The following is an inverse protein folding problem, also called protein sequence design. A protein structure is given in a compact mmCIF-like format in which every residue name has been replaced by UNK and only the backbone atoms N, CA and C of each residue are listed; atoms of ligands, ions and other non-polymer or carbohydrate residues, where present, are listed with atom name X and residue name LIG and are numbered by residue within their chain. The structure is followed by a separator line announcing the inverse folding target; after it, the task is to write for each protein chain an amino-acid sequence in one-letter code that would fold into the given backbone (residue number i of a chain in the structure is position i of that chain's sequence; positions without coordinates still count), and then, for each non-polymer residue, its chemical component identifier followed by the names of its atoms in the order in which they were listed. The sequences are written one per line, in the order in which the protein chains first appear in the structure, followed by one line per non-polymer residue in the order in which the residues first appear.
data_IF_095229994687
#
_entry.id   IF_095229994687
#
_cell.length_a   1.000
_cell.length_b   1.000
_cell.length_c   1.000
_cell.angle_alpha   90.00
_cell.angle_beta   90.00
_cell.angle_gamma   90.00
#
_symmetry.space_group_name_H-M   'P 1'
#
loop_
_entity.id
_entity.type
_entity.pdbx_description
1 polymer ?
#
# COMPACT_ATOMS: atom_id res chain seq x y z
N UNK A 1 2.58 21.81 1.92
CA UNK A 1 2.02 20.61 2.03
C UNK A 1 2.87 19.45 1.26
N UNK A 2 4.05 19.12 1.02
CA UNK A 2 5.50 18.08 0.38
C UNK A 2 4.78 16.95 1.16
N UNK A 3 4.22 16.58 1.84
CA UNK A 3 4.21 15.09 3.40
C UNK A 3 3.86 14.30 2.73
N UNK A 4 2.65 14.12 1.55
CA UNK A 4 2.04 12.83 0.83
C UNK A 4 3.07 12.41 -0.60
N UNK A 5 3.91 13.22 -1.25
CA UNK A 5 4.21 12.78 -2.51
C UNK A 5 5.37 11.46 -2.16
N UNK A 6 5.63 11.29 -1.30
CA UNK A 6 6.25 9.97 -0.56
C UNK A 6 5.17 8.63 -0.18
N UNK A 7 3.82 9.27 -0.44
CA UNK A 7 2.73 7.83 0.11
C UNK A 7 1.99 7.44 -0.51
N UNK A 8 1.69 6.37 -0.22
CA UNK A 8 0.88 5.01 -1.12
C UNK A 8 -0.15 4.59 -0.08
N UNK A 9 -1.25 4.77 -0.84
CA UNK A 9 -2.93 4.27 -0.24
C UNK A 9 -2.82 2.65 -0.78
N UNK A 10 -2.70 1.82 0.09
CA UNK A 10 -3.07 0.07 -0.21
C UNK A 10 -5.02 0.08 0.44
N UNK A 11 -5.28 -0.54 -0.71
CA UNK A 11 -6.50 -0.99 0.24
C UNK A 11 -6.98 -2.15 -0.45
N UNK A 12 -8.15 -3.12 0.01
CA UNK A 12 -8.60 -4.17 -0.43
C UNK A 12 -7.92 -5.41 0.71
N UNK A 13 -6.86 -4.97 1.59
CA UNK A 13 -6.33 -6.02 2.47
C UNK A 13 -7.10 -6.01 3.72
N UNK A 14 -7.89 -7.20 4.34
CA UNK A 14 -8.47 -7.35 5.59
C UNK A 14 -7.86 -7.24 6.70
N UNK A 15 -8.24 -6.68 7.96
CA UNK A 15 -8.01 -6.77 8.69
C UNK A 15 -7.31 -7.89 9.96
N UNK A 16 -6.75 -8.27 10.41
CA UNK A 16 -5.38 -9.39 10.87
C UNK A 16 -5.67 -8.92 12.54
N UNK A 17 -6.01 -9.76 13.41
CA UNK A 17 -5.49 -8.87 14.63
C UNK A 17 -4.15 -9.09 15.15
N UNK A 18 -3.06 -10.11 14.71
CA UNK A 18 -1.57 -9.74 14.60
C UNK A 18 -0.87 -9.68 13.56
N UNK A 19 -1.18 -8.99 12.64
CA UNK A 19 -1.32 -8.34 11.52
C UNK A 19 0.55 -7.50 11.88
N UNK A 20 1.37 -8.04 10.90
CA UNK A 20 2.62 -6.73 10.77
C UNK A 20 2.84 -6.40 9.60
N UNK A 21 2.43 -5.10 9.50
CA UNK A 21 2.10 -4.26 8.18
C UNK A 21 3.47 -4.10 7.40
N UNK A 22 4.63 -3.98 8.00
CA UNK A 22 5.81 -4.28 7.47
C UNK A 22 6.05 -5.44 6.43
N UNK A 23 5.82 -6.57 6.76
CA UNK A 23 5.85 -7.69 6.04
C UNK A 23 4.90 -7.75 5.16
N UNK A 24 3.53 -7.12 5.42
CA UNK A 24 2.82 -7.36 4.32
C UNK A 24 3.13 -6.21 2.82
N UNK A 25 4.07 -5.42 3.41
CA UNK A 25 4.29 -4.54 2.38
C UNK A 25 5.94 -5.07 1.75
N UNK A 26 6.33 -5.94 2.46
CA UNK A 26 7.32 -6.72 1.99
C UNK A 26 7.03 -7.62 0.59
N UNK A 27 5.91 -8.63 1.48
CA UNK A 27 5.59 -9.97 0.58
C UNK A 27 4.81 -9.05 -0.82
N UNK A 28 4.41 -7.66 -0.66
CA UNK A 28 3.70 -6.69 -1.99
C UNK A 28 4.85 -6.62 -2.59
N UNK A 29 5.82 -6.51 -2.36
CA UNK A 29 7.38 -6.13 -2.80
C UNK A 29 7.72 -6.91 -3.53
N UNK A 30 7.74 -8.28 -3.26
CA UNK A 30 8.36 -9.12 -3.62
C UNK A 30 8.11 -9.41 -4.75
N UNK A 31 6.31 -9.87 -4.74
CA UNK A 31 5.34 -10.44 -5.82
C UNK A 31 5.16 -9.48 -6.95
N UNK A 32 5.85 -8.25 -7.28
CA UNK A 32 6.10 -7.79 -8.11
C UNK A 32 7.50 -7.06 -8.39
N UNK A 33 8.14 -8.01 -7.90
CA UNK A 33 9.74 -7.88 -8.09
C UNK A 33 10.43 -6.52 -7.55
N UNK A 34 10.00 -6.03 -7.05
CA UNK A 34 10.57 -4.57 -5.88
C UNK A 34 10.71 -4.44 -4.94
N UNK A 35 11.71 -5.59 -4.31
CA UNK A 35 11.89 -5.44 -2.74
C UNK A 35 11.98 -4.05 -2.30
N UNK A 36 11.22 -4.26 -0.74
CA UNK A 36 10.69 -3.58 0.05
C UNK A 36 11.74 -3.65 1.38
N UNK A 37 12.57 -3.04 2.17
CA UNK A 37 13.23 -3.19 3.00
C UNK A 37 12.33 -2.65 4.32
N UNK A 38 12.31 -2.74 5.68
CA UNK A 38 11.67 -1.79 6.48
C UNK A 38 12.54 -0.91 7.10
N UNK A 39 13.89 -0.20 6.49
CA UNK A 39 14.72 0.76 6.48
C UNK A 39 13.81 1.46 5.73
N UNK A 40 13.36 1.37 4.40
CA UNK A 40 12.40 1.99 3.03
C UNK A 40 11.33 2.59 3.96
N UNK A 41 11.23 2.25 4.91
CA UNK A 41 9.53 2.77 5.09
C UNK A 41 10.11 3.87 6.56
N UNK A 42 9.39 5.21 6.29
CA UNK A 42 9.39 5.60 7.30
C UNK A 42 7.91 5.84 8.65
N UNK A 43 6.79 5.69 8.05
CA UNK A 43 5.57 5.47 8.45
C UNK A 43 4.95 4.59 7.84
N UNK A 44 4.50 3.71 8.32
CA UNK A 44 3.21 3.12 8.15
C UNK A 44 1.62 3.11 9.19
N UNK A 45 1.04 2.63 8.82
CA UNK A 45 -0.40 2.53 9.29
C UNK A 45 -1.60 2.15 9.09
N UNK A 46 -2.74 2.32 9.28
CA UNK A 46 -4.14 1.91 9.49
C UNK A 46 -4.71 3.19 9.30
N UNK A 47 -5.48 3.89 8.25
CA UNK A 47 -6.28 4.69 8.44
C UNK A 47 -7.96 4.07 7.98
N UNK A 48 -9.07 4.55 8.67
CA UNK A 48 -10.53 4.16 8.44
C UNK A 48 -11.12 4.76 7.16
N UNK A 49 -11.52 3.80 7.10
CA UNK A 49 -12.66 4.60 5.91
C UNK A 49 -13.85 5.30 6.23
N UNK A 50 -14.54 6.30 6.26
CA UNK A 50 -15.51 6.47 6.85
C UNK A 50 -16.79 6.04 6.36
N UNK A 51 -17.84 5.53 7.08
CA UNK A 51 -19.02 4.39 6.72
C UNK A 51 -18.55 3.03 6.51
N UNK A 52 -17.55 2.42 6.56
CA UNK A 52 -17.20 1.34 6.30
C UNK A 52 -16.06 0.97 7.42
N UNK A 53 -16.34 -0.95 7.81
CA UNK A 53 -15.62 -1.26 8.28
C UNK A 53 -14.35 -1.75 7.99
N UNK A 54 -14.18 -1.69 6.38
CA UNK A 54 -12.64 -1.64 6.14
C UNK A 54 -11.92 -0.53 6.58
N UNK A 55 -10.68 -0.81 6.32
CA UNK A 55 -9.48 0.09 6.75
C UNK A 55 -8.83 -0.11 5.11
N UNK A 56 -7.70 0.75 4.93
CA UNK A 56 -6.66 1.21 3.97
C UNK A 56 -5.45 1.57 4.84
N UNK A 57 -4.16 1.08 3.74
CA UNK A 57 -3.28 1.28 4.53
C UNK A 57 -2.47 2.23 3.97
N UNK A 58 -1.78 3.26 4.91
CA UNK A 58 -0.67 4.11 4.26
C UNK A 58 0.55 4.28 4.90
N UNK A 59 1.26 3.88 3.84
CA UNK A 59 2.69 3.54 3.80
C UNK A 59 3.48 4.94 3.52
N UNK A 60 4.65 5.58 4.01
CA UNK A 60 5.05 6.80 3.44
C UNK A 60 6.41 6.22 3.49
N UNK A 61 7.07 6.00 2.44
CA UNK A 61 8.54 5.60 1.99
C UNK A 61 9.66 6.75 2.02
N UNK A 62 10.76 5.93 2.68
CA UNK A 62 11.88 7.04 2.95
C UNK A 62 12.64 7.81 1.11
N UNK A 63 12.36 7.05 0.07
CA UNK A 63 12.44 7.27 -1.18
C UNK A 63 11.62 7.24 -2.33
N UNK A 64 11.06 8.69 -2.64
CA UNK A 64 10.19 8.37 -3.82
C UNK A 64 10.60 7.84 -5.00
N UNK A 65 11.50 7.32 -5.87
CA UNK A 65 12.12 6.27 -6.87
C UNK A 65 11.55 4.97 -6.64
N UNK A 66 11.75 4.41 -5.16
CA UNK A 66 11.16 3.16 -4.47
C UNK A 66 9.49 3.08 -4.62
N UNK A 67 8.99 4.41 -4.43
CA UNK A 67 7.44 4.33 -4.14
C UNK A 67 7.17 4.55 -5.52
N UNK A 68 7.63 4.99 -6.37
CA UNK A 68 7.22 5.28 -7.98
C UNK A 68 7.26 3.83 -8.74
N UNK A 69 8.93 3.02 -8.24
CA UNK A 69 8.76 1.70 -8.70
C UNK A 69 7.58 0.62 -8.17
N UNK A 70 7.17 0.96 -7.22
CA UNK A 70 6.35 -0.40 -6.46
C UNK A 70 5.15 0.10 -6.92
N UNK A 71 4.20 1.32 -7.30
CA UNK A 71 3.44 1.66 -7.61
C UNK A 71 2.99 1.63 -9.53
N UNK A 72 4.17 1.59 -9.64
CA UNK A 72 3.88 1.18 -11.70
C UNK A 72 3.81 -0.72 -11.70
N UNK A 73 5.05 -0.99 -10.99
CA UNK A 73 4.64 -2.49 -10.80
C UNK A 73 3.35 -3.20 -10.29
N UNK A 74 2.82 -2.82 -9.24
CA UNK A 74 1.63 -2.95 -8.96
C UNK A 74 0.26 -2.64 -9.61
N UNK A 75 0.65 -1.22 -10.43
CA UNK A 75 -0.49 -1.26 -11.05
C UNK A 75 -0.37 -1.90 -12.68
N UNK A 76 0.83 -2.36 -13.11
CA UNK A 76 0.81 -3.40 -14.23
C UNK A 76 0.43 -5.36 -13.91
N UNK A 77 1.00 -5.42 -12.27
CA UNK A 77 0.39 -6.55 -11.91
C UNK A 77 -0.93 -6.90 -10.94
N UNK A 78 -1.43 -7.40 -10.93
CA UNK A 78 -2.63 -7.03 -10.68
C UNK A 78 -2.83 -8.18 -9.57
N UNK A 79 -3.01 -7.57 -8.14
CA UNK A 79 -2.64 -8.26 -6.90
C UNK A 79 -3.84 -8.55 -6.54
N UNK A 80 -3.94 -9.59 -5.80
CA UNK A 80 -5.85 -9.79 -5.03
C UNK A 80 -4.88 -10.27 -3.76
N UNK A 81 -6.11 -10.63 -2.65
CA UNK A 81 -5.04 -11.32 -0.87
C UNK A 81 -4.99 -12.68 -1.51
N UNK A 82 -5.27 -13.68 -1.94
CA UNK A 82 -4.92 -14.52 -1.92
C UNK A 82 -3.31 -14.62 -2.77
N UNK A 83 -2.73 -14.01 -3.15
CA UNK A 83 -1.62 -13.84 -3.79
C UNK A 83 -0.52 -13.57 -2.16
N UNK A 84 -0.97 -12.57 -1.43
CA UNK A 84 -0.78 -12.28 -0.20
C UNK A 84 -0.62 -13.37 1.47
N UNK A 85 -1.51 -14.05 0.73
CA UNK A 85 -1.85 -15.37 1.65
C UNK A 85 -2.96 -15.37 3.15
N UNK A 86 -4.17 -14.37 2.21
CA UNK A 86 -5.53 -14.86 2.75
C UNK A 86 -6.36 -15.72 1.77
N UNK A 87 -7.28 -15.89 2.64
CA UNK A 87 -8.60 -16.34 2.56
C UNK A 87 -9.24 -16.04 0.94
N UNK A 88 -9.32 -14.63 0.99
CA UNK A 88 -10.40 -13.55 0.17
C UNK A 88 -9.22 -13.67 -1.03
N UNK A 89 -10.27 -13.55 -2.32
CA UNK A 89 -9.34 -13.14 -3.64
C UNK A 89 -9.62 -11.69 -4.08
N UNK A 90 -10.15 -10.81 -2.91
CA UNK A 90 -10.17 -9.64 -3.03
C UNK A 90 -9.16 -8.87 -3.61
N UNK A 91 -9.29 -7.68 -4.85
CA UNK A 91 -8.26 -7.55 -5.36
C UNK A 91 -7.54 -6.15 -4.13
N UNK A 92 -6.55 -6.50 -4.14
CA UNK A 92 -5.43 -5.43 -3.84
C UNK A 92 -5.02 -4.17 -4.56
N UNK A 93 -5.19 -2.80 -4.15
CA UNK A 93 -5.14 -1.83 -4.97
C UNK A 93 -4.22 -0.68 -4.07
N UNK A 94 -3.10 -0.28 -5.00
CA UNK A 94 -2.00 0.31 -4.38
C UNK A 94 -2.02 1.76 -5.77
N UNK A 95 -2.39 2.64 -4.62
CA UNK A 95 -2.40 4.20 -5.11
C UNK A 95 -1.61 4.99 -4.49
N UNK A 96 -1.39 6.17 -5.60
CA UNK A 96 -0.80 7.49 -5.07
C UNK A 96 -1.57 7.91 -3.77
N UNK A 97 -0.91 8.31 -2.99
CA UNK A 97 -1.70 9.16 -2.08
C UNK A 97 -1.57 11.34 -2.52
N UNK A 98 -2.57 10.89 -3.63
CA UNK A 98 -2.63 12.09 -4.00
C UNK A 98 -3.20 13.16 -2.64
N UNK A 99 -2.88 14.39 -2.99
CA UNK A 99 -3.57 15.49 -2.11
C UNK A 99 -4.52 15.54 -2.32
N UNK A 100 -6.03 16.14 -1.88
CA UNK A 100 -7.09 16.32 -2.35
C UNK A 100 -7.13 17.38 -3.72
N UNK A 101 -6.17 18.34 -3.51
CA UNK A 101 -6.26 19.41 -5.09
C UNK A 101 -6.07 18.81 -5.65
N UNK A 102 -5.03 17.47 -6.14
CA UNK A 102 -4.96 16.95 -7.36
C UNK A 102 -6.22 15.83 -7.62
N UNK A 103 -7.35 15.62 -6.73
CA UNK A 103 -8.24 14.57 -7.01
C UNK A 103 -8.93 14.92 -7.81
N UNK A 104 -9.29 16.49 -8.56
CA UNK A 104 -10.16 16.98 -9.63
C UNK A 104 -9.19 16.88 -10.93
N UNK A 105 -9.56 15.04 -11.59
CA UNK A 105 -9.09 15.20 -12.54
C UNK A 105 -10.60 14.50 -13.43
#
# INVERSE_FOLDING_TARGET
EYSRIKNVEIKGIPRKAEENLHELVAKIGEKVNVPVLPADIEVIHRVPIMNSDKTNIIVQFARRQLRDSLLEKCWRLRLNCSDLGFETEELVFVNEHLCPELKRL
#
